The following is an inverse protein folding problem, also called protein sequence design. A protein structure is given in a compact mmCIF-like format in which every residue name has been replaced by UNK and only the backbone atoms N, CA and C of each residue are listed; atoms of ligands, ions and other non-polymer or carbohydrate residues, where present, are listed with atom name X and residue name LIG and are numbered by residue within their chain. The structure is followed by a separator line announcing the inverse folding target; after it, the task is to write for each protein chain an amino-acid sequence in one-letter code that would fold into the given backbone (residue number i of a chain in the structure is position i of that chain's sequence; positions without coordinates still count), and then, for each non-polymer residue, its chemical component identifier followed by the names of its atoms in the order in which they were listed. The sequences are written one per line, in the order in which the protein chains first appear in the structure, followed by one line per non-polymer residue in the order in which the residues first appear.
data_IF_982793868474
#
_entry.id   IF_982793868474
#
_cell.length_a   1.000
_cell.length_b   1.000
_cell.length_c   1.000
_cell.angle_alpha   90.00
_cell.angle_beta   90.00
_cell.angle_gamma   90.00
#
_symmetry.space_group_name_H-M   'P 1'
#
loop_
_entity.id
_entity.type
_entity.pdbx_description
1 polymer ?
#
# COMPACT_ATOMS: atom_id res chain seq x y z
N UNK A 1 1.64 -3.43 31.16
CA UNK A 1 2.89 -2.29 30.51
C UNK A 1 1.87 -0.72 30.47
N UNK A 2 2.62 -0.09 29.85
CA UNK A 2 2.01 1.00 29.90
C UNK A 2 2.27 2.03 28.54
N UNK A 3 1.14 2.32 27.90
CA UNK A 3 0.94 2.47 26.47
C UNK A 3 1.59 4.23 26.87
N UNK A 4 2.05 4.64 25.86
CA UNK A 4 2.73 6.26 25.77
C UNK A 4 2.35 6.51 24.64
N UNK A 5 1.38 7.50 24.43
CA UNK A 5 1.18 8.31 23.02
C UNK A 5 2.48 9.58 22.78
N UNK A 6 2.78 9.49 21.94
CA UNK A 6 3.78 10.41 21.60
C UNK A 6 3.23 11.26 20.74
N UNK A 7 2.98 13.08 21.35
CA UNK A 7 1.92 13.64 19.92
C UNK A 7 3.08 14.41 18.80
N UNK A 8 2.34 14.24 17.94
CA UNK A 8 3.04 14.17 16.34
C UNK A 8 2.83 16.07 15.78
N UNK A 9 1.88 16.59 15.85
CA UNK A 9 1.37 17.86 15.45
C UNK A 9 3.10 18.79 15.49
N UNK A 10 3.65 18.49 14.54
CA UNK A 10 4.76 18.86 14.55
C UNK A 10 5.17 19.59 12.76
N UNK A 11 6.30 20.66 13.11
CA UNK A 11 6.39 20.94 11.30
C UNK A 11 7.60 20.09 11.41
N UNK A 12 7.00 18.95 10.10
CA UNK A 12 8.45 18.07 9.45
C UNK A 12 9.17 18.44 8.53
N UNK A 13 9.39 20.28 8.57
CA UNK A 13 9.95 20.87 7.69
C UNK A 13 11.17 21.21 9.06
N UNK A 14 11.41 21.00 10.20
CA UNK A 14 12.26 21.44 11.05
C UNK A 14 12.93 19.67 11.57
N UNK A 15 14.15 20.32 11.94
CA UNK A 15 14.82 18.97 12.96
C UNK A 15 13.90 19.00 14.24
N UNK A 16 13.77 17.91 14.90
CA UNK A 16 13.01 17.56 16.04
C UNK A 16 13.96 18.30 16.66
N UNK A 17 13.05 19.09 18.10
CA UNK A 17 13.89 19.81 18.69
C UNK A 17 14.25 18.58 20.37
N UNK A 18 13.07 17.68 20.60
CA UNK A 18 12.96 16.92 21.61
C UNK A 18 13.06 15.38 21.40
N UNK A 19 14.01 14.88 21.56
CA UNK A 19 14.26 13.50 20.84
C UNK A 19 14.10 12.87 22.16
N UNK A 20 13.28 11.74 22.01
CA UNK A 20 12.91 10.80 23.01
C UNK A 20 14.13 10.11 23.82
N UNK A 21 14.20 9.92 24.90
CA UNK A 21 14.94 8.48 25.43
C UNK A 21 14.01 6.98 25.59
N UNK A 22 14.18 6.19 24.36
CA UNK A 22 13.54 5.01 24.66
C UNK A 22 15.26 3.55 24.97
N UNK A 23 14.61 3.09 25.62
CA UNK A 23 15.19 1.53 26.19
C UNK A 23 15.07 0.82 25.14
N UNK A 24 15.75 -0.10 25.09
CA UNK A 24 15.90 -1.23 23.65
C UNK A 24 15.33 -2.44 24.18
N UNK A 25 14.16 -2.51 25.26
CA UNK A 25 13.32 -3.30 25.50
C UNK A 25 11.91 -2.87 25.09
N UNK A 26 12.05 -1.24 24.45
CA UNK A 26 10.90 -0.75 24.30
C UNK A 26 9.93 -0.86 22.61
N UNK A 27 8.92 -0.97 22.69
CA UNK A 27 8.28 -1.05 21.51
C UNK A 27 7.27 0.34 21.19
N UNK A 28 7.92 0.72 20.03
CA UNK A 28 7.40 1.69 19.15
C UNK A 28 6.47 1.77 17.75
N UNK A 29 5.40 2.55 18.22
CA UNK A 29 4.76 2.18 16.74
C UNK A 29 4.25 3.70 16.05
N UNK A 30 4.36 3.94 15.03
CA UNK A 30 4.08 5.04 13.65
C UNK A 30 2.87 4.81 13.40
N UNK A 31 1.53 5.36 13.32
CA UNK A 31 0.48 5.54 12.70
C UNK A 31 0.71 5.66 11.36
N UNK A 32 -0.43 5.72 10.35
CA UNK A 32 -0.60 6.02 8.97
C UNK A 32 0.95 6.64 8.39
N UNK A 33 1.12 6.20 7.57
CA UNK A 33 2.76 6.66 6.77
C UNK A 33 2.55 7.70 5.88
N UNK A 34 1.26 7.83 5.01
CA UNK A 34 1.20 8.48 4.03
C UNK A 34 1.92 8.67 2.72
N UNK A 35 2.86 7.56 2.62
CA UNK A 35 4.13 7.79 1.80
C UNK A 35 4.70 8.44 1.94
N UNK A 36 5.43 9.11 2.94
CA UNK A 36 5.87 10.09 3.51
C UNK A 36 7.02 10.10 4.29
N UNK A 37 8.23 9.56 3.71
CA UNK A 37 9.45 9.34 3.95
C UNK A 37 10.26 10.18 4.65
N UNK A 38 9.63 11.47 4.31
CA UNK A 38 10.44 12.92 5.73
C UNK A 38 9.80 12.26 6.71
N UNK A 39 8.32 12.26 7.27
CA UNK A 39 7.41 11.73 8.07
C UNK A 39 8.41 10.80 9.09
N UNK A 40 8.41 9.64 8.35
CA UNK A 40 9.37 8.39 8.68
C UNK A 40 10.82 8.40 9.38
N UNK A 41 11.86 9.89 8.76
CA UNK A 41 12.98 10.14 9.46
C UNK A 41 12.54 11.10 10.66
N UNK A 42 11.96 11.83 10.70
CA UNK A 42 11.26 12.82 11.39
C UNK A 42 10.87 12.04 12.72
N UNK A 43 9.84 10.92 12.77
CA UNK A 43 9.80 10.12 13.73
C UNK A 43 10.98 8.98 14.35
N UNK A 44 11.76 8.93 13.42
CA UNK A 44 12.70 7.86 13.87
C UNK A 44 13.56 8.99 14.55
N UNK A 45 13.94 10.16 14.27
CA UNK A 45 15.12 10.66 15.26
C UNK A 45 14.20 11.39 15.96
N UNK A 46 12.70 11.67 16.17
CA UNK A 46 12.10 12.21 17.91
C UNK A 46 11.93 11.06 18.58
N UNK A 47 12.01 9.52 18.01
CA UNK A 47 11.94 8.78 19.08
C UNK A 47 13.69 8.26 19.53
N UNK A 48 14.42 9.11 18.87
CA UNK A 48 15.83 8.28 19.40
C UNK A 48 16.09 7.57 18.60
N UNK A 49 15.48 6.74 17.77
CA UNK A 49 15.98 5.10 16.86
C UNK A 49 17.60 5.67 16.23
N UNK A 50 16.85 6.96 15.53
CA UNK A 50 17.99 7.65 14.38
C UNK A 50 18.91 8.93 14.63
N UNK A 51 20.00 8.71 14.44
CA UNK A 51 20.82 9.93 14.33
C UNK A 51 21.77 10.35 13.64
N UNK A 52 21.41 11.41 12.75
CA UNK A 52 21.97 11.43 11.25
C UNK A 52 23.54 12.66 11.48
N UNK A 53 24.26 11.96 11.25
CA UNK A 53 26.13 12.32 11.55
C UNK A 53 26.06 13.98 11.78
N UNK A 54 25.72 14.54 10.73
CA UNK A 54 25.60 16.20 10.64
C UNK A 54 24.49 16.74 11.47
N UNK A 55 23.32 16.20 11.78
CA UNK A 55 22.35 16.59 13.27
C UNK A 55 21.45 17.28 11.95
N UNK A 56 21.01 18.26 12.54
CA UNK A 56 20.06 19.19 11.72
C UNK A 56 20.56 19.40 10.37
N UNK A 57 21.65 19.30 10.38
CA UNK A 57 22.17 20.13 8.93
C UNK A 57 21.85 18.76 7.86
N UNK A 58 22.24 17.65 8.02
CA UNK A 58 21.70 16.50 7.59
C UNK A 58 20.02 16.59 6.52
N UNK A 59 19.30 16.65 8.36
CA UNK A 59 18.25 17.03 8.04
C UNK A 59 17.15 18.30 7.22
N UNK A 60 17.98 19.03 7.66
CA UNK A 60 17.68 19.59 5.89
C UNK A 60 18.00 19.94 4.35
N UNK A 61 19.24 19.16 4.50
CA UNK A 61 19.32 18.01 3.36
C UNK A 61 18.19 16.73 3.00
N UNK A 62 17.59 16.54 4.06
CA UNK A 62 17.03 15.23 3.52
C UNK A 62 15.41 16.12 3.38
N UNK A 63 15.13 17.04 4.02
CA UNK A 63 13.66 17.74 4.05
C UNK A 63 14.53 18.55 2.15
N UNK A 64 15.01 19.35 1.93
CA UNK A 64 15.48 19.71 0.43
C UNK A 64 15.48 18.49 -0.54
N UNK A 65 15.77 17.95 -0.63
CA UNK A 65 15.76 16.17 -1.61
C UNK A 65 14.11 15.57 -1.79
N UNK A 66 13.45 15.65 -0.54
CA UNK A 66 12.12 14.98 -0.49
C UNK A 66 11.32 15.98 -0.99
N UNK A 67 11.31 17.40 -0.78
CA UNK A 67 10.90 18.43 -1.64
C UNK A 67 10.63 18.99 -2.75
N UNK A 68 11.65 18.44 -3.19
CA UNK A 68 12.43 18.47 -4.39
C UNK A 68 11.22 18.19 -5.74
N UNK A 69 10.96 18.64 -6.55
CA UNK A 69 9.89 18.54 -7.73
C UNK A 69 10.82 17.99 -8.70
N UNK A 70 9.81 16.35 -9.00
CA UNK A 70 10.38 15.94 -10.25
C UNK A 70 9.44 16.70 -11.41
N UNK A 71 10.81 17.04 -12.62
CA UNK A 71 10.04 17.13 -13.53
C UNK A 71 10.18 16.31 -14.79
N UNK A 72 9.41 15.64 -15.01
CA UNK A 72 9.24 14.50 -16.49
C UNK A 72 9.71 15.05 -17.71
N UNK A 73 9.94 16.23 -17.95
CA UNK A 73 10.33 17.46 -18.99
C UNK A 73 11.70 17.18 -19.12
N UNK A 74 12.74 17.60 -17.75
CA UNK A 74 13.58 18.04 -17.45
C UNK A 74 14.68 17.79 -18.46
N UNK A 75 15.55 19.00 -19.00
CA UNK A 75 16.32 18.12 -20.16
C UNK A 75 17.49 17.90 -19.34
N UNK A 76 17.90 17.80 -18.11
CA UNK A 76 19.01 17.38 -17.44
C UNK A 76 18.21 16.75 -15.98
N UNK A 77 18.60 15.18 -15.81
CA UNK A 77 18.38 14.76 -14.80
C UNK A 77 19.52 14.57 -13.24
N UNK A 78 20.78 14.98 -13.88
CA UNK A 78 21.55 15.26 -12.82
C UNK A 78 21.31 15.60 -11.31
N UNK A 79 20.51 16.96 -11.22
CA UNK A 79 20.06 16.88 -10.26
C UNK A 79 19.47 15.85 -9.33
N UNK A 80 18.98 14.66 -9.81
CA UNK A 80 18.03 13.85 -9.08
C UNK A 80 18.89 13.09 -8.78
N UNK A 81 19.48 12.13 -9.40
CA UNK A 81 21.25 11.75 -9.44
C UNK A 81 21.73 11.67 -8.17
N UNK A 82 21.98 13.09 -8.41
CA UNK A 82 22.37 13.73 -7.27
C UNK A 82 22.21 14.01 -5.80
N UNK A 83 21.02 13.91 -5.75
CA UNK A 83 19.86 14.29 -4.78
C UNK A 83 19.61 12.74 -4.30
N UNK A 84 19.22 11.42 -4.86
CA UNK A 84 19.04 10.29 -4.60
C UNK A 84 20.60 9.54 -3.94
N UNK A 85 21.58 10.19 -4.69
CA UNK A 85 22.90 9.85 -4.16
C UNK A 85 23.24 10.06 -2.80
N UNK A 86 22.62 11.65 -2.45
CA UNK A 86 22.80 12.38 -1.34
C UNK A 86 22.23 12.01 -0.20
N UNK A 87 21.27 11.15 -0.40
CA UNK A 87 19.83 10.43 0.02
C UNK A 87 20.79 8.95 0.99
N UNK A 88 21.09 8.44 0.18
CA UNK A 88 21.99 7.52 0.69
C UNK A 88 22.79 7.23 1.35
N UNK A 89 23.51 8.37 0.96
CA UNK A 89 24.88 8.98 1.85
C UNK A 89 24.65 8.95 3.00
N UNK A 90 23.33 10.28 3.26
CA UNK A 90 22.88 10.79 4.87
C UNK A 90 22.77 9.17 5.65
N UNK A 91 21.92 8.48 5.07
CA UNK A 91 21.77 7.08 5.64
C UNK A 91 22.48 6.22 6.13
N UNK A 92 23.37 6.10 5.22
CA UNK A 92 24.76 5.39 5.48
C UNK A 92 25.57 6.02 6.67
N UNK A 93 25.07 7.24 6.77
CA UNK A 93 26.47 7.55 7.94
C UNK A 93 25.45 7.92 9.43
N UNK A 94 23.90 7.53 9.00
CA UNK A 94 22.93 7.93 10.47
C UNK A 94 23.18 6.77 11.11
N UNK A 95 23.59 6.85 12.76
CA UNK A 95 23.54 5.96 13.64
C UNK A 95 22.23 5.27 13.97
N UNK A 96 21.95 4.20 14.27
CA UNK A 96 20.42 3.50 15.35
C UNK A 96 21.03 3.38 16.33
N UNK A 97 20.06 3.77 17.49
CA UNK A 97 19.68 3.39 18.51
C UNK A 97 18.80 2.21 18.63
N UNK A 98 18.94 0.87 19.32
CA UNK A 98 18.20 -0.59 19.41
C UNK A 98 17.05 0.04 19.63
N UNK A 99 15.91 -0.86 19.12
CA UNK A 99 14.85 -0.57 20.33
C UNK A 99 13.92 -2.52 19.97
N UNK A 100 12.94 -2.46 20.57
CA UNK A 100 12.73 -4.07 20.81
C UNK A 100 11.89 -4.35 19.70
N UNK A 101 11.17 -3.12 19.32
CA UNK A 101 10.33 -3.88 18.04
C UNK A 101 9.50 -2.32 17.44
N UNK A 102 10.17 -2.12 15.96
CA UNK A 102 9.69 -0.78 15.67
C UNK A 102 7.88 -1.13 14.31
N UNK A 103 7.06 -0.66 14.95
CA UNK A 103 5.28 -1.10 13.81
C UNK A 103 5.31 -0.03 12.98
N UNK A 104 5.10 -0.32 11.74
CA UNK A 104 4.37 0.97 11.05
C UNK A 104 3.29 0.18 10.74
N UNK A 105 1.99 1.08 11.12
CA UNK A 105 0.31 0.79 11.01
C UNK A 105 0.06 0.71 9.39
N UNK A 106 1.13 0.85 8.58
CA UNK A 106 0.56 0.70 7.14
C UNK A 106 0.60 1.75 6.29
N UNK A 107 0.03 2.04 5.02
CA UNK A 107 0.46 3.24 4.12
C UNK A 107 1.78 3.51 4.02
N UNK A 108 2.55 3.20 4.33
CA UNK A 108 4.16 3.52 4.22
C UNK A 108 4.55 3.87 2.73
N UNK A 109 4.19 2.64 1.83
CA UNK A 109 4.14 3.15 0.15
C UNK A 109 2.78 3.22 -0.52
N UNK A 110 3.00 3.33 -1.86
CA UNK A 110 1.72 3.51 -2.40
C UNK A 110 0.68 4.86 -2.35
N UNK A 111 1.01 5.97 -1.55
CA UNK A 111 0.24 7.13 -0.88
C UNK A 111 0.61 8.45 -1.45
N UNK A 112 0.16 9.31 -0.75
CA UNK A 112 0.67 11.05 -1.31
C UNK A 112 1.69 11.60 -1.23
N UNK A 113 2.62 10.66 -0.40
CA UNK A 113 3.82 11.65 -0.37
C UNK A 113 4.93 11.86 -1.71
N UNK A 114 6.22 11.79 -1.33
CA UNK A 114 6.83 12.53 -2.63
C UNK A 114 7.32 11.06 -3.52
N UNK A 115 8.08 10.42 -2.93
CA UNK A 115 8.74 8.89 -3.96
C UNK A 115 8.76 7.64 -2.83
N UNK A 116 8.49 7.00 -3.07
CA UNK A 116 8.43 5.50 -2.49
C UNK A 116 9.82 4.87 -2.13
N UNK A 117 11.05 5.35 -3.14
CA UNK A 117 12.14 5.14 -3.21
C UNK A 117 12.84 5.49 -1.79
N UNK A 118 12.56 6.73 -1.44
CA UNK A 118 12.91 6.54 -0.20
C UNK A 118 12.62 6.06 0.71
N UNK A 119 11.39 5.95 1.12
CA UNK A 119 10.62 5.10 2.38
C UNK A 119 11.66 3.94 2.37
N UNK A 120 11.17 3.18 1.01
CA UNK A 120 12.41 1.70 0.68
C UNK A 120 13.72 1.93 1.10
N UNK A 121 14.49 2.66 0.68
CA UNK A 121 15.55 2.92 1.43
C UNK A 121 16.03 3.26 3.01
N UNK A 122 14.79 3.52 3.96
CA UNK A 122 14.86 3.82 4.96
C UNK A 122 14.70 2.35 5.80
N UNK A 123 13.51 1.35 4.68
CA UNK A 123 13.48 0.06 5.41
C UNK A 123 14.69 -0.66 5.21
N UNK A 124 15.52 -0.32 4.48
CA UNK A 124 16.97 -0.92 3.93
C UNK A 124 17.67 -0.69 5.20
N UNK A 125 17.78 0.47 5.90
CA UNK A 125 18.73 1.01 6.78
C UNK A 125 18.67 0.45 8.04
N UNK A 126 16.91 -0.18 8.12
CA UNK A 126 16.40 -0.25 9.73
C UNK A 126 16.88 -1.73 9.58
N UNK A 127 16.54 -2.51 8.75
CA UNK A 127 17.31 -3.87 8.76
C UNK A 127 18.63 -4.30 8.79
N UNK A 128 19.42 -3.64 8.11
CA UNK A 128 21.12 -3.45 8.16
C UNK A 128 21.50 -2.94 9.29
N UNK A 129 20.39 -2.21 10.24
CA UNK A 129 20.98 -1.67 11.93
C UNK A 129 19.97 -2.08 12.65
N UNK A 130 19.74 -3.97 12.26
CA UNK A 130 19.34 -4.79 13.16
C UNK A 130 18.14 -4.42 14.15
N UNK A 131 17.21 -3.44 13.52
CA UNK A 131 15.94 -3.31 13.84
C UNK A 131 14.92 -3.99 13.76
N UNK A 132 14.41 -4.32 14.63
CA UNK A 132 12.99 -5.42 14.15
C UNK A 132 12.13 -4.51 13.79
N UNK A 133 11.42 -4.98 12.52
CA UNK A 133 10.48 -4.05 11.67
C UNK A 133 9.25 -5.20 11.57
N UNK A 134 8.19 -4.30 11.98
CA UNK A 134 6.89 -5.06 11.64
C UNK A 134 5.92 -3.85 10.67
N UNK A 135 5.67 -4.41 9.87
CA UNK A 135 4.58 -3.10 8.36
C UNK A 135 3.15 -3.89 8.62
N UNK A 136 1.92 -3.14 9.02
CA UNK A 136 0.71 -4.00 9.09
C UNK A 136 0.17 -3.71 7.08
N UNK A 137 0.04 -4.66 6.40
CA UNK A 137 -0.83 -4.22 5.51
C UNK A 137 -1.59 -3.49 5.05
N UNK A 138 -1.56 -2.50 4.52
CA UNK A 138 -2.63 -1.53 3.98
C UNK A 138 -3.58 -1.39 2.69
N UNK A 139 -4.33 -0.85 2.45
CA UNK A 139 -4.92 -0.85 1.42
C UNK A 139 -3.46 0.03 -0.17
N UNK A 140 -3.22 1.16 0.33
CA UNK A 140 -2.14 1.34 -0.33
C UNK A 140 -0.75 0.57 -0.35
N UNK A 141 -0.27 -0.19 0.35
CA UNK A 141 0.58 -1.22 0.56
C UNK A 141 0.42 -1.99 -0.78
N UNK A 142 -0.97 -2.69 -0.46
CA UNK A 142 -1.47 -3.64 -1.49
C UNK A 142 -1.47 -3.34 -2.93
N UNK A 143 -2.12 -1.84 -3.05
CA UNK A 143 -2.23 -1.53 -4.22
C UNK A 143 -0.53 -1.39 -4.80
N UNK A 144 0.68 -0.55 -4.04
CA UNK A 144 1.83 -0.69 -4.48
C UNK A 144 2.29 -1.99 -4.98
N UNK A 145 2.47 -3.19 -4.06
CA UNK A 145 2.66 -4.57 -4.12
C UNK A 145 1.91 -5.12 -5.23
N UNK A 146 0.91 -4.91 -5.65
CA UNK A 146 0.27 -5.20 -6.99
C UNK A 146 0.79 -5.05 -8.36
N UNK A 147 1.20 -3.67 -7.84
CA UNK A 147 1.93 -3.15 -9.09
C UNK A 147 3.34 -3.90 -9.60
N UNK A 148 3.91 -3.50 -8.35
CA UNK A 148 5.25 -4.53 -8.48
C UNK A 148 5.33 -6.12 -9.39
N UNK A 149 4.86 -6.40 -8.64
CA UNK A 149 4.73 -8.03 -8.89
C UNK A 149 3.58 -8.41 -10.28
N UNK A 150 3.10 -7.38 -10.47
CA UNK A 150 2.29 -7.63 -12.27
C UNK A 150 3.28 -6.94 -13.08
N UNK A 151 4.60 -6.75 -12.74
CA UNK A 151 5.56 -5.67 -13.40
C UNK A 151 5.32 -4.80 -14.43
N UNK A 152 4.02 -3.87 -13.91
CA UNK A 152 3.42 -3.26 -14.34
C UNK A 152 3.85 -1.70 -14.24
N UNK A 153 5.01 -1.20 -14.18
CA UNK A 153 6.00 -0.57 -14.61
C UNK A 153 5.87 0.79 -15.50
N UNK A 154 5.18 0.59 -16.23
CA UNK A 154 4.70 0.99 -17.38
C UNK A 154 3.23 2.34 -16.68
N UNK A 155 3.82 3.77 -16.78
CA UNK A 155 2.74 4.79 -16.33
C UNK A 155 1.30 4.54 -16.78
N UNK A 156 1.55 3.80 -18.14
CA UNK A 156 -0.03 3.77 -18.89
C UNK A 156 -1.28 2.73 -17.90
N UNK A 157 -0.22 2.23 -17.07
CA UNK A 157 -1.20 1.02 -16.17
C UNK A 157 -1.22 1.38 -14.77
N UNK A 158 -0.62 2.16 -14.43
CA UNK A 158 -0.48 2.61 -13.20
C UNK A 158 -2.19 3.47 -12.85
N UNK A 159 -2.92 3.78 -14.19
CA UNK A 159 -4.11 4.54 -14.25
C UNK A 159 -5.23 3.45 -14.12
N UNK A 160 -5.24 2.23 -14.70
CA UNK A 160 -6.24 0.91 -14.16
C UNK A 160 -6.57 0.45 -13.33
N UNK A 161 -5.77 0.61 -12.21
CA UNK A 161 -6.02 0.39 -11.05
C UNK A 161 -6.97 0.76 -9.98
N UNK A 162 -7.71 2.00 -10.79
CA UNK A 162 -9.16 3.05 -10.43
C UNK A 162 -8.40 4.09 -9.18
N UNK A 163 -7.10 3.87 -8.68
CA UNK A 163 -6.84 5.08 -8.11
C UNK A 163 -6.65 6.56 -8.35
N UNK A 164 -6.34 6.50 -9.93
CA UNK A 164 -6.38 7.78 -10.28
C UNK A 164 -7.54 8.66 -10.70
N UNK A 165 -8.41 8.06 -10.71
CA UNK A 165 -9.82 8.32 -11.12
C UNK A 165 -10.54 9.69 -9.51
N UNK A 166 -9.30 9.84 -8.43
CA UNK A 166 -9.79 10.68 -7.46
C UNK A 166 -8.75 11.70 -8.31
N UNK A 167 -9.20 13.17 -8.44
CA UNK A 167 -8.25 14.37 -8.87
C UNK A 167 -7.29 14.73 -8.17
N UNK A 168 -7.23 13.08 -6.81
CA UNK A 168 -6.19 14.25 -5.55
C UNK A 168 -5.21 12.84 -5.53
N UNK A 169 -4.22 12.89 -6.63
CA UNK A 169 -2.83 11.94 -6.93
C UNK A 169 -2.67 10.77 -5.51
N UNK A 170 -3.90 9.95 -5.19
CA UNK A 170 -3.49 9.34 -3.98
C UNK A 170 -2.12 8.15 -3.81
N UNK A 171 -1.08 7.97 -4.87
CA UNK A 171 -0.51 7.01 -4.71
C UNK A 171 0.73 7.90 -5.64
N UNK A 172 1.07 9.24 -5.40
CA UNK A 172 2.19 10.25 -6.12
C UNK A 172 3.42 9.51 -5.44
N UNK A 173 3.68 9.05 -4.37
CA UNK A 173 4.85 8.25 -3.75
C UNK A 173 5.56 7.46 -4.91
N UNK A 174 4.62 6.37 -5.61
CA UNK A 174 5.14 5.51 -6.35
C UNK A 174 5.50 5.91 -8.11
N UNK A 175 4.65 7.09 -8.10
CA UNK A 175 4.86 7.70 -9.31
C UNK A 175 6.69 8.55 -9.06
N UNK A 176 6.41 8.92 -7.77
CA UNK A 176 8.13 9.59 -7.82
C UNK A 176 9.04 8.52 -7.91
N UNK A 177 8.66 6.93 -7.13
CA UNK A 177 10.00 5.88 -8.18
C UNK A 177 9.69 5.28 -9.47
N UNK A 178 8.68 5.26 -9.74
CA UNK A 178 8.79 5.00 -11.25
C UNK A 178 9.22 6.10 -12.41
N UNK A 179 9.21 6.97 -12.11
CA UNK A 179 10.34 8.25 -12.06
C UNK A 179 11.69 7.96 -12.17
N UNK A 180 11.93 7.29 -11.47
CA UNK A 180 13.62 6.95 -11.17
C UNK A 180 14.07 6.02 -11.97
N UNK A 181 13.20 4.89 -11.63
CA UNK A 181 13.03 3.49 -12.70
C UNK A 181 12.96 3.65 -13.98
N UNK A 182 11.70 4.21 -14.85
CA UNK A 182 11.89 4.90 -16.43
C UNK A 182 12.99 5.82 -17.13
N UNK A 183 13.47 6.65 -16.17
CA UNK A 183 14.23 7.63 -16.75
C UNK A 183 15.87 6.77 -16.22
N UNK A 184 15.71 5.89 -16.14
CA UNK A 184 17.15 4.87 -15.59
C UNK A 184 17.65 5.41 -14.67
N UNK A 185 17.50 6.65 -13.67
CA UNK A 185 18.15 7.00 -12.59
C UNK A 185 18.25 5.89 -11.39
N UNK A 186 17.67 4.87 -11.40
CA UNK A 186 17.69 3.84 -10.24
C UNK A 186 17.85 2.55 -10.86
N UNK A 187 18.56 1.73 -10.35
CA UNK A 187 18.72 -0.08 -11.18
C UNK A 187 17.33 -0.35 -10.63
N UNK A 188 16.94 -1.42 -11.51
CA UNK A 188 15.76 -2.06 -11.23
C UNK A 188 15.93 -2.99 -10.26
N UNK A 189 17.10 -3.69 -10.68
CA UNK A 189 17.53 -5.01 -9.70
C UNK A 189 18.10 -4.18 -8.09
N UNK A 190 18.30 -3.48 -8.29
CA UNK A 190 17.77 -2.49 -6.42
C UNK A 190 16.94 -2.21 -6.24
N UNK A 191 15.81 -1.73 -6.90
CA UNK A 191 14.77 -1.49 -6.64
C UNK A 191 13.84 -3.14 -6.23
N UNK A 192 14.21 -4.13 -7.17
CA UNK A 192 13.62 -5.04 -6.77
C UNK A 192 13.86 -6.45 -4.92
N UNK A 193 15.37 -5.77 -5.10
CA UNK A 193 15.64 -5.87 -4.21
C UNK A 193 14.92 -5.36 -2.52
N UNK A 194 15.34 -4.01 -3.00
CA UNK A 194 14.84 -3.25 -1.66
C UNK A 194 13.55 -3.32 -1.73
N UNK A 195 12.31 -3.81 -2.45
CA UNK A 195 10.43 -4.34 -2.52
C UNK A 195 10.70 -5.39 -1.50
N UNK A 196 11.69 -6.49 -2.15
CA UNK A 196 11.84 -7.90 -1.26
C UNK A 196 12.41 -7.88 -0.02
N UNK A 197 13.01 -6.81 0.65
CA UNK A 197 13.63 -6.36 2.08
C UNK A 197 12.20 -5.79 2.27
N UNK A 198 11.09 -4.73 2.20
CA UNK A 198 10.12 -4.21 2.73
C UNK A 198 8.81 -5.04 2.77
N UNK A 199 9.16 -6.14 1.67
CA UNK A 199 8.20 -7.39 1.69
C UNK A 199 7.77 -8.24 2.57
N UNK A 200 9.52 -8.68 3.49
CA UNK A 200 9.74 -9.14 4.72
C UNK A 200 9.57 -8.52 5.49
N UNK A 201 9.35 -7.67 6.04
CA UNK A 201 8.44 -6.46 6.87
C UNK A 201 7.01 -6.80 7.25
N UNK A 202 6.07 -7.58 6.35
CA UNK A 202 4.60 -7.16 6.21
C UNK A 202 4.23 -8.53 6.66
N UNK A 203 3.14 -8.10 7.89
CA UNK A 203 2.46 -8.59 8.67
C UNK A 203 0.86 -8.28 8.46
N UNK A 204 0.07 -9.09 8.74
CA UNK A 204 -1.17 -9.05 8.21
C UNK A 204 -2.04 -8.45 9.90
N UNK A 205 -1.07 -9.08 11.23
CA UNK A 205 -1.63 -8.43 12.47
C UNK A 205 -0.14 -8.23 13.26
N UNK A 206 -0.31 -7.52 13.96
CA UNK A 206 0.79 -7.43 14.91
C UNK A 206 0.31 -7.53 16.50
N UNK A 207 0.81 -7.83 17.67
CA UNK A 207 0.44 -7.91 18.83
C UNK A 207 1.41 -7.37 19.94
N UNK A 208 0.95 -7.04 21.09
CA UNK A 208 1.59 -6.42 22.60
C UNK A 208 0.56 -7.67 23.12
N UNK A 209 1.26 -7.64 24.85
CA UNK A 209 0.60 -8.77 25.72
C UNK A 209 0.90 -7.75 26.78
N UNK A 210 -0.37 -7.40 27.18
CA UNK A 210 -0.43 -6.66 28.43
C UNK A 210 -0.57 -7.07 29.65
N UNK A 211 -0.86 -6.83 30.87
CA UNK A 211 -1.01 -7.69 32.61
C UNK A 211 -2.24 -8.46 32.16
N UNK A 212 -1.76 -10.00 32.99
CA UNK A 212 -2.86 -11.03 32.80
C UNK A 212 -3.15 -11.09 31.67
N UNK A 213 -4.58 -11.26 31.72
CA UNK A 213 -5.54 -11.97 30.21
C UNK A 213 -5.52 -10.10 29.17
N UNK A 214 -4.62 -9.60 28.65
CA UNK A 214 -4.81 -8.59 28.16
C UNK A 214 -3.78 -8.69 26.98
N UNK A 215 -4.37 -8.70 25.49
CA UNK A 215 -3.71 -8.28 24.23
C UNK A 215 -4.12 -7.04 23.59
N UNK A 216 -3.33 -6.29 22.94
CA UNK A 216 -2.98 -5.47 21.99
C UNK A 216 -2.75 -6.04 20.79
N UNK A 217 -3.76 -5.55 19.76
CA UNK A 217 -3.76 -5.79 18.76
C UNK A 217 -3.89 -4.61 18.07
N UNK A 218 -2.92 -4.85 16.97
CA UNK A 218 -2.39 -3.99 16.04
C UNK A 218 -2.67 -4.46 14.66
N UNK A 219 -3.65 -2.98 13.46
CA UNK A 219 -3.99 -3.62 12.49
C UNK A 219 -3.80 -1.84 11.51
N UNK A 220 -3.88 -2.24 10.14
CA UNK A 220 -4.31 -0.72 9.71
C UNK A 220 -5.27 -0.54 9.96
N UNK A 221 -6.27 -1.22 9.43
CA UNK A 221 -7.76 -0.44 9.38
C UNK A 221 -8.78 -1.01 10.26
N UNK A 222 -9.60 -0.44 11.22
CA UNK A 222 -10.36 -0.58 12.49
C UNK A 222 -10.80 -1.98 12.61
N UNK A 223 -10.57 -3.00 13.13
CA UNK A 223 -10.84 -4.51 13.33
C UNK A 223 -10.81 -5.23 14.23
N UNK A 224 -11.87 -6.05 14.42
CA UNK A 224 -12.10 -6.79 15.50
C UNK A 224 -11.50 -8.29 15.45
N UNK A 225 -11.50 -9.10 16.54
CA UNK A 225 -11.33 -10.59 16.47
C UNK A 225 -12.33 -11.44 15.19
N UNK A 226 -13.52 -11.04 14.95
CA UNK A 226 -14.31 -11.80 14.06
C UNK A 226 -12.87 -11.40 12.61
N UNK A 227 -12.73 -10.25 12.86
CA UNK A 227 -11.88 -10.28 11.44
C UNK A 227 -10.25 -11.31 11.12
N UNK A 228 -9.69 -11.49 12.66
CA UNK A 228 -8.94 -12.10 12.86
C UNK A 228 -9.37 -14.13 12.74
N UNK A 229 -10.38 -14.55 12.99
CA UNK A 229 -11.00 -15.51 12.86
C UNK A 229 -11.37 -15.57 11.44
N UNK A 230 -11.82 -14.83 10.70
CA UNK A 230 -11.99 -15.19 9.17
C UNK A 230 -10.65 -15.64 8.70
N UNK A 231 -9.69 -14.73 8.83
CA UNK A 231 -8.29 -15.17 8.25
C UNK A 231 -7.80 -16.76 8.90
N UNK A 232 -8.42 -17.06 10.58
CA UNK A 232 -7.89 -18.28 10.90
C UNK A 232 -8.75 -19.48 9.89
N UNK A 233 -9.77 -19.25 9.70
CA UNK A 233 -10.44 -20.32 8.82
C UNK A 233 -10.15 -20.30 7.64
N UNK A 234 -9.87 -19.12 7.10
CA UNK A 234 -9.48 -19.41 5.35
C UNK A 234 -8.04 -19.69 5.75
N UNK A 235 -7.06 -19.36 6.42
CA UNK A 235 -5.84 -20.11 6.44
C UNK A 235 -5.75 -21.21 7.05
N UNK A 236 -6.47 -21.91 7.94
CA UNK A 236 -6.41 -23.02 8.39
C UNK A 236 -6.26 -24.28 7.54
N UNK A 237 -6.80 -24.44 6.37
CA UNK A 237 -6.46 -25.77 5.50
C UNK A 237 -5.18 -25.39 5.11
N UNK A 238 -4.05 -24.48 5.07
CA UNK A 238 -2.61 -24.00 4.57
C UNK A 238 -1.93 -24.54 5.55
N UNK A 239 -2.04 -24.38 6.75
CA UNK A 239 -1.41 -24.77 7.85
C UNK A 239 -0.37 -25.69 7.93
N UNK A 240 0.81 -26.10 8.70
CA UNK A 240 1.36 -27.59 8.79
C UNK A 240 0.63 -27.92 9.70
N UNK A 241 0.61 -29.52 10.07
CA UNK A 241 0.38 -29.96 10.98
C UNK A 241 1.03 -29.51 12.74
N UNK A 242 2.51 -29.47 12.53
CA UNK A 242 3.07 -28.47 13.89
C UNK A 242 2.55 -26.97 13.78
N UNK A 243 1.88 -26.55 13.54
CA UNK A 243 1.66 -25.13 13.95
C UNK A 243 -0.16 -24.96 14.24
N UNK A 244 -0.67 -26.21 13.55
CA UNK A 244 -1.81 -26.41 14.07
C UNK A 244 -1.85 -26.82 15.51
N UNK A 245 -0.90 -27.84 15.71
CA UNK A 245 -0.48 -28.04 16.65
C UNK A 245 -0.23 -27.46 18.09
N UNK A 246 0.26 -26.13 17.62
CA UNK A 246 0.51 -24.99 18.65
C UNK A 246 -0.52 -24.13 19.32
N UNK A 247 -1.57 -24.30 18.49
CA UNK A 247 -2.78 -23.56 18.80
C UNK A 247 -3.91 -23.97 20.25
N UNK A 248 -3.83 -25.54 20.08
CA UNK A 248 -4.74 -26.15 21.05
C UNK A 248 -6.46 -25.85 20.81
N UNK A 249 -7.01 -25.26 20.03
CA UNK A 249 -7.87 -25.05 19.90
C UNK A 249 -8.73 -26.15 19.95
N UNK A 250 -9.87 -26.14 20.45
CA UNK A 250 -11.06 -26.79 20.55
C UNK A 250 -11.27 -27.72 18.85
N UNK A 251 -11.67 -28.97 19.22
CA UNK A 251 -11.49 -29.57 17.88
C UNK A 251 -12.61 -29.59 16.54
N UNK A 252 -13.75 -28.89 17.60
CA UNK A 252 -14.90 -28.38 17.01
C UNK A 252 -14.85 -27.32 16.71
N UNK A 253 -14.93 -26.40 15.71
CA UNK A 253 -14.92 -24.71 15.12
C UNK A 253 -16.02 -24.51 15.45
N UNK A 254 -16.79 -24.55 17.13
CA UNK A 254 -17.74 -23.29 17.36
C UNK A 254 -17.43 -21.76 17.44
N UNK A 255 -17.60 -20.96 16.70
CA UNK A 255 -17.14 -19.83 16.48
C UNK A 255 -17.30 -18.97 17.86
N UNK A 256 -17.96 -19.22 18.58
CA UNK A 256 -18.22 -19.09 20.24
C UNK A 256 -17.00 -19.42 20.99
N UNK A 257 -16.51 -20.48 20.96
CA UNK A 257 -15.60 -20.73 21.53
C UNK A 257 -14.07 -19.66 21.01
N UNK A 258 -13.72 -19.61 19.70
CA UNK A 258 -12.66 -18.63 19.20
C UNK A 258 -12.48 -17.26 20.17
N UNK A 259 -14.25 -16.87 20.22
CA UNK A 259 -14.24 -15.20 21.30
C UNK A 259 -14.12 -15.29 22.31
N UNK A 260 -13.95 -16.61 23.28
CA UNK A 260 -13.84 -17.29 24.61
C UNK A 260 -11.90 -17.49 24.76
N UNK A 261 -11.21 -17.32 23.39
CA UNK A 261 -9.84 -17.44 23.60
C UNK A 261 -9.38 -16.49 24.77
N UNK A 262 -8.23 -16.97 25.30
CA UNK A 262 -6.96 -16.16 26.21
C UNK A 262 -5.92 -15.12 25.13
N UNK A 263 -5.59 -14.55 25.76
CA UNK A 263 -4.22 -13.16 24.88
C UNK A 263 -3.68 -14.35 24.15
N UNK A 264 -3.01 -15.30 25.34
CA UNK A 264 -2.10 -16.57 24.86
C UNK A 264 -2.14 -17.13 23.45
N UNK A 265 -3.48 -17.47 24.07
CA UNK A 265 -4.25 -18.51 22.35
C UNK A 265 -4.28 -17.65 21.01
N UNK A 266 -4.96 -16.80 21.40
CA UNK A 266 -4.94 -15.60 20.76
C UNK A 266 -3.51 -15.46 19.65
N UNK A 267 -2.54 -14.52 20.53
CA UNK A 267 -1.34 -14.54 19.52
C UNK A 267 -0.69 -15.51 18.85
N UNK A 268 -0.56 -16.55 19.67
CA UNK A 268 -0.38 -18.02 18.77
C UNK A 268 -1.48 -18.38 17.51
N UNK A 269 -2.48 -17.58 17.43
CA UNK A 269 -4.02 -18.21 16.46
C UNK A 269 -3.05 -16.43 15.15
N UNK A 270 -2.36 -15.43 15.87
CA UNK A 270 -1.86 -14.01 14.53
C UNK A 270 -0.59 -14.58 14.62
N UNK A 271 0.28 -15.34 14.75
CA UNK A 271 1.58 -15.94 14.69
C UNK A 271 1.45 -17.03 13.44
N UNK A 272 -0.07 -17.47 14.09
CA UNK A 272 0.13 -18.51 12.16
C UNK A 272 -0.62 -18.30 11.47
N UNK A 273 -1.44 -16.97 11.54
CA UNK A 273 -1.86 -16.31 10.48
C UNK A 273 -0.98 -15.80 9.73
N UNK A 274 -0.63 -15.10 10.25
CA UNK A 274 1.42 -14.28 9.54
C UNK A 274 2.25 -15.41 9.11
N UNK A 275 2.52 -16.67 9.76
CA UNK A 275 3.08 -17.13 8.95
C UNK A 275 2.76 -17.79 7.40
N UNK A 276 1.14 -18.75 7.71
CA UNK A 276 1.09 -19.17 6.30
C UNK A 276 0.83 -17.78 4.96
N UNK A 277 0.41 -16.31 5.55
CA UNK A 277 -0.07 -14.64 5.02
C UNK A 277 1.90 -15.01 4.41
N UNK A 278 2.82 -14.90 4.72
CA UNK A 278 4.24 -15.07 4.59
C UNK A 278 4.94 -16.01 3.38
N UNK A 279 4.50 -17.21 3.50
CA UNK A 279 3.98 -18.07 2.43
C UNK A 279 3.64 -18.40 1.52
N UNK A 280 2.68 -17.50 1.15
CA UNK A 280 1.58 -16.81 0.19
C UNK A 280 2.33 -16.49 -0.75
N UNK A 281 2.32 -17.14 -2.53
CA UNK A 281 2.32 -16.50 -2.83
C UNK A 281 1.34 -15.24 -3.39
N UNK A 282 1.80 -13.74 -3.18
CA UNK A 282 1.29 -12.31 -2.93
C UNK A 282 0.28 -11.99 -3.73
N UNK A 283 1.63 -12.48 -5.32
CA UNK A 283 -0.01 -12.29 -6.65
C UNK A 283 -1.39 -13.36 -6.57
N UNK A 284 -1.28 -14.42 -5.99
CA UNK A 284 -2.15 -14.64 -6.39
C UNK A 284 -3.58 -14.43 -5.28
N UNK A 285 -2.84 -13.84 -4.16
CA UNK A 285 -3.75 -13.34 -3.25
C UNK A 285 -4.27 -12.38 -3.41
N UNK A 286 -3.77 -10.87 -3.81
CA UNK A 286 -3.88 -10.05 -4.65
C UNK A 286 -5.09 -10.03 -5.65
N UNK A 287 -4.99 -10.98 -6.28
CA UNK A 287 -5.71 -11.13 -7.47
C UNK A 287 -7.07 -11.29 -7.17
N UNK A 288 -7.70 -11.59 -6.25
CA UNK A 288 -8.25 -12.78 -5.28
C UNK A 288 -9.25 -10.96 -5.17
N UNK A 289 -8.61 -9.69 -4.20
CA UNK A 289 -8.85 -8.94 -3.89
C UNK A 289 -8.95 -7.88 -4.92
N UNK A 290 -8.31 -8.17 -6.31
CA UNK A 290 -8.62 -7.09 -7.39
C UNK A 290 -10.56 -6.84 -7.93
N UNK A 291 -10.68 -8.66 -7.93
CA UNK A 291 -11.96 -8.99 -8.26
C UNK A 291 -12.85 -7.90 -7.22
N UNK A 292 -12.60 -7.92 -6.11
CA UNK A 292 -13.89 -7.00 -5.13
C UNK A 292 -13.59 -5.53 -5.29
N UNK A 293 -11.92 -5.22 -5.42
CA UNK A 293 -11.94 -3.54 -5.74
C UNK A 293 -12.84 -2.99 -7.14
N UNK A 294 -13.03 -4.33 -8.07
CA UNK A 294 -13.36 -3.73 -9.04
C UNK A 294 -14.57 -3.76 -8.82
N UNK A 295 -15.22 -4.56 -8.13
CA UNK A 295 -17.02 -4.85 -7.69
C UNK A 295 -17.49 -3.29 -7.32
N UNK A 296 -16.64 -3.18 -6.24
CA UNK A 296 -16.86 -1.71 -5.61
C UNK A 296 -16.75 -0.39 -6.08
N UNK A 297 -15.02 -0.20 -7.15
CA UNK A 297 -15.70 0.83 -7.59
C UNK A 297 -16.42 1.18 -8.94
N UNK A 298 -17.28 0.27 -9.14
CA UNK A 298 -18.21 0.32 -10.03
C UNK A 298 -19.82 0.78 -9.10
N UNK A 299 -19.67 0.02 -8.12
CA UNK A 299 -21.02 0.63 -6.92
C UNK A 299 -20.35 1.19 -5.96
N UNK A 300 -19.64 1.69 -5.55
CA UNK A 300 -19.34 2.28 -4.57
C UNK A 300 -18.24 1.55 -3.80
N UNK A 301 -17.56 1.98 -2.96
CA UNK A 301 -17.44 0.98 -1.14
C UNK A 301 -18.63 0.97 -0.77
N UNK A 302 -18.83 -0.16 0.15
CA UNK A 302 -19.79 -0.37 0.87
C UNK A 302 -19.35 0.26 2.26
N UNK A 303 -20.27 0.62 2.56
CA UNK A 303 -20.21 1.51 3.90
C UNK A 303 -19.29 0.44 5.04
N UNK A 304 -20.20 -0.76 4.92
CA UNK A 304 -19.38 -2.32 5.69
C UNK A 304 -18.66 -3.20 4.25
N UNK A 305 -17.51 -3.39 4.81
CA UNK A 305 -16.82 -4.56 4.10
C UNK A 305 -16.92 -5.95 5.02
N UNK A 306 -17.16 -6.41 3.87
CA UNK A 306 -17.92 -8.17 4.19
C UNK A 306 -17.26 -8.72 5.20
N UNK A 307 -17.14 -10.20 6.14
CA UNK A 307 -16.00 -10.69 6.73
C UNK A 307 -15.07 -11.66 6.22
N UNK A 308 -15.95 -12.08 4.95
CA UNK A 308 -15.67 -12.86 4.50
C UNK A 308 -14.74 -12.84 3.35
N UNK A 309 -14.50 -11.29 3.67
CA UNK A 309 -13.29 -10.83 2.94
C UNK A 309 -12.29 -10.22 3.98
N UNK A 310 -11.81 -10.64 3.90
CA UNK A 310 -10.47 -10.52 5.49
C UNK A 310 -9.59 -9.54 5.47
N UNK A 311 -8.72 -10.10 3.80
CA UNK A 311 -7.86 -9.33 3.45
C UNK A 311 -8.35 -7.67 2.65
N UNK A 312 -9.58 -7.69 2.27
CA UNK A 312 -10.15 -6.53 1.61
C UNK A 312 -10.29 -5.50 3.24
N UNK A 313 -10.86 -6.19 4.34
CA UNK A 313 -11.70 -5.92 5.16
C UNK A 313 -10.14 -5.35 6.23
N UNK A 314 -9.77 -5.75 6.58
CA UNK A 314 -8.25 -5.54 7.13
C UNK A 314 -7.54 -4.29 6.63
N UNK A 315 -7.33 -4.17 5.32
CA UNK A 315 -6.77 -2.92 4.50
C UNK A 315 -8.00 -1.50 4.69
N UNK A 316 -9.15 -1.73 4.22
CA UNK A 316 -10.42 -0.94 4.06
C UNK A 316 -11.15 -0.34 5.06
N UNK A 317 -11.42 -1.44 5.95
CA UNK A 317 -12.72 -1.12 7.08
C UNK A 317 -12.58 0.22 7.76
N UNK A 318 -13.89 0.62 7.80
CA UNK A 318 -14.29 2.24 8.69
C UNK A 318 -15.40 2.20 9.07
N UNK A 319 -16.13 0.82 9.49
CA UNK A 319 -17.32 0.43 10.23
C UNK A 319 -16.60 -0.17 11.80
N UNK A 320 -16.96 0.70 12.51
CA UNK A 320 -16.63 0.60 13.78
C UNK A 320 -17.52 -0.44 15.05
N UNK A 321 -18.89 -0.20 14.27
CA UNK A 321 -20.62 -0.59 15.15
C UNK A 321 -20.16 -1.90 15.22
N UNK A 322 -19.53 -3.41 14.60
CA UNK A 322 -19.86 -4.41 14.56
C UNK A 322 -18.70 -5.10 14.95
N UNK A 323 -17.33 -4.28 15.67
CA UNK A 323 -16.57 -4.80 15.63
C UNK A 323 -15.82 -6.01 17.25
N UNK A 324 -15.95 -7.18 17.06
CA UNK A 324 -16.04 -7.73 18.26
C UNK A 324 -14.46 -7.86 19.38
N UNK A 325 -14.86 -7.83 20.23
CA UNK A 325 -13.62 -7.59 21.11
C UNK A 325 -13.07 -8.95 21.59
N UNK A 326 -13.99 -10.16 21.98
CA UNK A 326 -13.86 -11.36 22.43
C UNK A 326 -14.75 -11.08 24.24
N UNK A 327 -14.68 -12.35 24.84
CA UNK A 327 -15.45 -12.39 26.16
C UNK A 327 -14.69 -12.50 27.32
N UNK A 328 -13.52 -13.47 26.90
CA UNK A 328 -12.47 -13.71 28.12
C UNK A 328 -10.98 -12.60 28.07
N UNK A 329 -10.48 -12.14 27.18
CA UNK A 329 -9.73 -11.48 26.69
C UNK A 329 -10.00 -9.94 26.97
N UNK A 330 -9.11 -9.06 28.40
CA UNK A 330 -9.46 -7.61 27.76
C UNK A 330 -8.54 -7.00 26.74
N UNK A 331 -9.25 -7.26 25.55
CA UNK A 331 -8.77 -6.21 23.81
C UNK A 331 -8.53 -5.11 24.01
N UNK A 332 -7.31 -4.48 23.13
CA UNK A 332 -7.62 -2.95 22.59
C UNK A 332 -6.56 -2.66 21.39
N UNK A 333 -7.67 -2.56 20.82
CA UNK A 333 -7.25 -2.27 19.36
C UNK A 333 -6.12 -0.98 19.28
N UNK A 334 -5.27 -1.20 18.49
CA UNK A 334 -4.15 0.30 17.81
C UNK A 334 -3.87 0.30 16.55
N UNK A 335 -4.76 1.11 15.75
CA UNK A 335 -4.81 1.08 14.03
C UNK A 335 -4.66 2.60 13.53
N UNK A 336 -4.24 2.40 12.36
CA UNK A 336 -3.43 3.54 11.36
C UNK A 336 -4.04 4.24 10.35
N UNK A 337 -5.81 3.45 10.39
CA UNK A 337 -6.60 3.88 9.02
C UNK A 337 -8.03 4.81 9.77
N UNK A 338 -8.72 5.75 9.39
CA UNK A 338 -9.24 6.39 9.80
C UNK A 338 -9.35 7.36 11.15
N UNK A 339 -9.93 8.13 11.81
CA UNK A 339 -10.11 8.54 12.92
C UNK A 339 -11.14 8.04 13.80
N UNK A 340 -11.94 7.05 13.46
CA UNK A 340 -12.79 6.56 14.23
C UNK A 340 -12.19 5.16 14.54
N UNK A 341 -12.67 4.85 15.71
CA UNK A 341 -12.87 3.78 16.55
C UNK A 341 -13.48 3.18 17.81
N UNK A 342 -13.41 1.74 17.77
CA UNK A 342 -14.17 1.37 18.71
C UNK A 342 -14.04 1.78 20.25
N UNK A 343 -14.54 1.58 21.43
CA UNK A 343 -14.39 2.27 22.51
C UNK A 343 -13.46 1.40 23.40
N UNK A 344 -12.79 0.28 22.79
CA UNK A 344 -11.62 0.19 23.20
C UNK A 344 -10.30 -0.02 22.27
N UNK A 345 -10.56 0.93 21.10
CA UNK A 345 -9.17 0.89 20.09
C UNK A 345 -8.79 2.41 20.63
N UNK A 346 -7.45 2.90 19.70
CA UNK A 346 -7.14 4.19 19.36
C UNK A 346 -6.58 4.19 17.88
N UNK A 347 -7.29 5.08 17.41
CA UNK A 347 -7.02 5.75 16.22
C UNK A 347 -5.23 6.46 16.46
N UNK A 348 -4.05 6.08 15.67
CA UNK A 348 -3.20 6.71 15.39
C UNK A 348 -3.26 7.24 13.76
N UNK A 349 -3.90 7.24 12.93
CA UNK A 349 -4.22 8.52 12.07
C UNK A 349 -3.95 9.59 12.18
N UNK A 350 -3.62 11.03 11.27
CA UNK A 350 -3.75 12.11 11.89
C UNK A 350 -2.81 12.83 10.31
N UNK A 351 -3.37 13.72 10.20
CA UNK A 351 -3.62 14.70 9.23
C UNK A 351 -1.54 14.97 8.47
N UNK A 352 -0.93 14.37 9.20
CA UNK A 352 0.90 14.76 9.03
C UNK A 352 1.00 14.04 8.12
N UNK A 353 1.52 15.28 6.95
CA UNK A 353 2.08 14.75 5.98
C UNK A 353 1.31 14.16 4.41
N UNK A 354 -0.04 14.42 4.92
CA UNK A 354 -1.29 14.37 4.37
C UNK A 354 -0.95 15.64 3.16
N UNK A 355 -0.76 16.96 3.66
CA UNK A 355 -0.80 18.18 2.83
C UNK A 355 0.66 18.64 2.11
N UNK A 356 1.67 17.65 1.86
CA UNK A 356 2.99 18.11 1.60
C UNK A 356 2.93 18.61 0.17
N UNK A 357 2.72 19.48 -0.43
CA UNK A 357 2.72 21.18 -1.62
C UNK A 357 4.09 20.30 -2.11
N UNK A 358 4.55 19.15 -2.67
CA UNK A 358 5.23 19.00 -3.57
C UNK A 358 4.28 18.74 -4.52
N UNK A 359 5.19 19.64 -6.01
CA UNK A 359 4.82 19.92 -7.16
C UNK A 359 4.26 18.50 -7.72
N UNK A 360 2.73 18.82 -8.16
CA UNK A 360 2.00 18.17 -9.26
C UNK A 360 2.99 18.21 -9.88
N UNK A 361 3.47 16.64 -10.03
CA UNK A 361 4.03 15.74 -11.33
C UNK A 361 2.64 15.61 -11.89
N UNK A 362 1.89 16.54 -13.09
CA UNK A 362 1.17 16.51 -14.12
C UNK A 362 2.03 15.70 -15.29
N UNK A 363 2.07 14.29 -15.19
CA UNK A 363 2.39 13.52 -16.31
C UNK A 363 0.43 13.16 -17.02
N UNK A 364 0.13 14.99 -17.83
CA UNK A 364 -0.10 15.18 -18.95
C UNK A 364 0.47 14.84 -19.35
N UNK A 365 0.95 13.74 -20.33
CA UNK A 365 1.43 13.40 -21.72
C UNK A 365 0.37 14.77 -22.54
N UNK A 366 1.42 15.48 -23.39
CA UNK A 366 0.53 16.87 -24.60
C UNK A 366 -0.05 16.14 -25.48
N UNK A 367 0.06 14.83 -25.52
CA UNK A 367 -0.87 14.01 -26.85
C UNK A 367 -2.36 14.02 -25.72
N UNK A 368 -2.82 14.37 -24.64
CA UNK A 368 -3.77 14.87 -24.39
C UNK A 368 -4.35 15.88 -23.83
N UNK A 369 -3.93 17.19 -24.84
CA UNK A 369 -4.61 18.40 -24.90
C UNK A 369 -6.18 17.65 -26.10
N UNK A 370 -7.07 17.60 -25.28
CA UNK A 370 -8.27 17.76 -26.18
C UNK A 370 -8.31 18.81 -26.79
N UNK A 371 -8.89 18.94 -28.03
CA UNK A 371 -9.35 19.66 -29.10
C UNK A 371 -10.10 20.80 -27.85
N UNK A 372 -10.02 21.57 -27.92
CA UNK A 372 -10.50 22.93 -27.22
C UNK A 372 -12.09 23.26 -27.86
N UNK A 373 -12.58 22.25 -28.39
CA UNK A 373 -13.85 22.29 -29.59
C UNK A 373 -14.02 21.36 -30.05
N UNK A 374 -14.91 19.99 -28.83
CA UNK A 374 -15.52 19.04 -29.60
C UNK A 374 -15.99 18.24 -28.85
N UNK A 375 -17.70 18.62 -28.19
CA UNK A 375 -18.22 17.80 -27.53
C UNK A 375 -18.01 16.91 -26.21
N UNK A 376 -18.83 17.34 -25.06
CA UNK A 376 -18.26 16.94 -23.38
C UNK A 376 -19.14 16.06 -22.69
N UNK A 377 -19.06 14.88 -24.05
CA UNK A 377 -20.32 13.64 -24.25
C UNK A 377 -19.40 12.27 -24.06
N UNK A 378 -18.08 11.91 -24.10
CA UNK A 378 -16.83 10.65 -24.04
C UNK A 378 -16.16 10.69 -22.77
N UNK A 379 -16.80 10.00 -21.83
CA UNK A 379 -15.88 9.93 -20.24
C UNK A 379 -15.58 7.81 -20.27
N UNK A 380 -15.11 7.36 -21.09
CA UNK A 380 -14.63 5.79 -20.41
C UNK A 380 -14.16 5.08 -21.57
N UNK A 381 -12.38 5.43 -21.42
CA UNK A 381 -11.93 3.92 -22.01
C UNK A 381 -11.56 2.99 -21.18
N UNK A 382 -11.50 1.95 -21.80
CA UNK A 382 -10.77 0.61 -21.57
C UNK A 382 -9.93 0.23 -21.90
N UNK A 383 -8.35 -0.02 -22.14
CA UNK A 383 -7.70 -0.66 -22.71
C UNK A 383 -7.25 -2.64 -22.06
N UNK A 384 -7.41 -3.08 -23.37
CA UNK A 384 -7.04 -4.60 -22.87
C UNK A 384 -6.05 -4.81 -24.13
N UNK A 385 -5.36 -5.65 -23.74
CA UNK A 385 -4.66 -6.44 -24.79
C UNK A 385 -5.20 -8.41 -24.92
N UNK A 386 -5.50 -8.87 -26.05
CA UNK A 386 -5.88 -10.20 -26.39
C UNK A 386 -4.72 -11.19 -27.14
N UNK A 387 -4.55 -11.96 -26.50
CA UNK A 387 -3.69 -12.79 -27.18
C UNK A 387 -4.61 -13.83 -28.37
N UNK A 388 -4.25 -13.52 -29.73
CA UNK A 388 -4.88 -14.08 -30.68
C UNK A 388 -3.97 -15.96 -30.48
N UNK A 389 -5.06 -16.75 -30.62
CA UNK A 389 -4.41 -18.27 -29.98
C UNK A 389 -3.64 -18.96 -31.52
N UNK A 390 -3.07 -18.59 -32.71
CA UNK A 390 -2.57 -18.98 -33.60
C UNK A 390 -1.44 -18.15 -34.06
N UNK A 391 -1.05 -17.00 -33.38
CA UNK A 391 0.14 -15.70 -33.76
C UNK A 391 1.30 -15.68 -32.38
N UNK A 392 2.47 -16.35 -32.60
CA UNK A 392 3.61 -16.58 -31.65
C UNK A 392 3.16 -14.82 -30.78
N UNK A 393 3.44 -15.08 -29.61
CA UNK A 393 3.04 -14.61 -28.57
C UNK A 393 4.37 -12.61 -28.72
N UNK A 394 5.15 -13.25 -29.13
CA UNK A 394 5.91 -11.81 -29.64
C UNK A 394 5.28 -10.78 -30.65
N UNK A 395 4.40 -11.43 -31.48
CA UNK A 395 3.55 -10.83 -32.73
C UNK A 395 2.52 -10.23 -32.42
N UNK A 396 1.65 -10.63 -31.09
CA UNK A 396 -0.15 -10.37 -30.63
C UNK A 396 0.00 -9.85 -29.83
N UNK A 397 0.24 -8.38 -30.07
CA UNK A 397 -0.85 -7.78 -28.72
C UNK A 397 -1.65 -6.96 -29.94
N UNK A 398 -3.00 -7.39 -29.78
CA UNK A 398 -4.10 -6.43 -30.14
C UNK A 398 -4.65 -5.61 -28.88
N UNK A 399 -4.53 -4.15 -28.89
CA UNK A 399 -4.84 -3.39 -28.09
C UNK A 399 -6.62 -2.90 -28.43
N UNK A 400 -7.52 -3.04 -27.94
CA UNK A 400 -8.92 -2.22 -28.16
C UNK A 400 -9.16 -1.63 -26.67
N UNK A 401 -9.81 -0.54 -27.81
CA UNK A 401 -10.84 0.39 -26.54
C UNK A 401 -12.36 -0.17 -26.54
N UNK A 402 -13.26 0.02 -25.48
CA UNK A 402 -14.05 0.14 -24.81
C UNK A 402 -14.92 1.58 -24.74
N UNK A 403 -15.57 1.76 -25.77
CA UNK A 403 -16.13 3.48 -25.77
C UNK A 403 -17.75 3.00 -24.94
N UNK A 404 -17.97 3.93 -23.60
CA UNK A 404 -19.19 3.85 -23.36
C UNK A 404 -19.72 5.08 -23.14
N UNK A 405 -20.61 5.32 -24.24
CA UNK A 405 -21.82 6.93 -24.13
C UNK A 405 -22.23 6.78 -22.76
N UNK A 406 -22.38 8.11 -22.64
CA UNK A 406 -23.72 8.67 -21.35
C UNK A 406 -25.07 7.98 -21.45
N UNK A 407 -25.99 8.06 -20.96
CA UNK A 407 -27.50 7.62 -21.41
C UNK A 407 -28.50 8.52 -22.22
N UNK A 408 -28.64 9.02 -23.37
CA UNK A 408 -29.72 9.06 -23.67
C UNK A 408 -31.19 8.53 -22.61
N UNK A 409 -32.15 9.23 -22.59
CA UNK A 409 -33.14 8.35 -22.03
C UNK A 409 -34.02 7.41 -22.94
N UNK A 410 -33.61 7.29 -24.21
CA UNK A 410 -34.77 6.86 -24.75
C UNK A 410 -34.35 5.49 -25.56
N UNK A 411 -33.18 5.07 -24.87
CA UNK A 411 -32.65 3.69 -25.48
C UNK A 411 -32.48 2.88 -24.81
N UNK A 412 -33.64 2.02 -24.63
CA UNK A 412 -33.59 0.22 -24.20
C UNK A 412 -32.38 -0.82 -24.41
N UNK A 413 -31.77 -0.84 -24.90
CA UNK A 413 -30.76 -1.45 -25.31
C UNK A 413 -29.39 -1.36 -25.61
N UNK A 414 -28.24 -1.77 -24.82
CA UNK A 414 -27.10 -1.37 -25.28
C UNK A 414 -26.65 -1.71 -26.40
N UNK A 415 -25.65 -1.07 -26.72
CA UNK A 415 -24.50 -1.21 -27.99
C UNK A 415 -23.20 -0.49 -27.10
N UNK A 416 -22.35 -1.47 -26.96
CA UNK A 416 -21.37 -1.25 -26.65
C UNK A 416 -20.48 -1.34 -28.20
N UNK A 417 -19.59 -0.22 -28.44
CA UNK A 417 -18.41 -0.08 -29.56
C UNK A 417 -17.51 -0.62 -28.91
N UNK A 418 -16.94 -1.42 -29.58
CA UNK A 418 -15.55 -2.03 -29.59
C UNK A 418 -14.46 -2.14 -30.55
N UNK A 419 -13.50 -0.81 -30.54
CA UNK A 419 -12.78 -0.25 -31.46
C UNK A 419 -11.28 -1.78 -31.49
N UNK A 420 -11.08 -1.98 -32.68
CA UNK A 420 -9.44 -2.71 -32.69
C UNK A 420 -8.43 -1.63 -33.09
N UNK A 421 -6.99 -1.79 -32.74
CA UNK A 421 -6.03 -1.37 -33.39
C UNK A 421 -5.08 -2.14 -33.58
N UNK A 422 -4.42 -2.39 -34.52
CA UNK A 422 -2.93 -2.95 -34.94
C UNK A 422 -2.13 -1.80 -34.83
N UNK A 423 -0.88 -2.38 -34.04
CA UNK A 423 0.39 -1.27 -33.99
C UNK A 423 1.70 -1.85 -34.63
N UNK A 424 1.51 -0.90 -35.80
CA UNK A 424 2.60 -0.48 -36.62
C UNK A 424 3.52 0.34 -36.06
N UNK A 425 5.25 -0.57 -36.82
CA UNK A 425 6.96 -0.42 -36.47
C UNK A 425 6.65 1.06 -37.10
N UNK A 426 6.03 2.12 -37.14
CA UNK A 426 6.32 3.33 -37.32
C UNK A 426 5.55 4.06 -36.42
N UNK A 427 5.35 3.44 -35.21
CA UNK A 427 5.14 4.25 -33.83
C UNK A 427 3.60 4.96 -33.96
N UNK A 428 2.64 4.41 -35.09
CA UNK A 428 1.13 5.11 -35.47
C UNK A 428 0.38 4.28 -35.45
N UNK A 429 -1.02 3.77 -34.63
CA UNK A 429 -1.57 2.78 -34.41
C UNK A 429 -2.78 3.55 -35.30
N UNK A 430 -2.96 2.41 -36.24
CA UNK A 430 -4.18 2.84 -36.93
C UNK A 430 -5.59 2.18 -36.47
N UNK A 431 -6.76 2.92 -36.70
CA UNK A 431 -8.02 2.01 -35.69
C UNK A 431 -8.32 1.36 -37.31
N UNK A 432 -8.69 -0.02 -36.95
CA UNK A 432 -8.97 -1.38 -38.13
C UNK A 432 -10.79 -0.67 -38.11
N UNK A 433 -10.95 -0.70 -39.34
CA UNK A 433 -12.46 -0.19 -40.14
C UNK A 433 -13.39 -1.18 -39.90
N UNK A 434 -12.90 -2.65 -39.29
CA UNK A 434 -13.85 -3.74 -38.91
C UNK A 434 -13.11 -4.66 -37.85
N UNK A 435 -13.62 -5.63 -37.50
CA UNK A 435 -13.30 -6.57 -36.12
C UNK A 435 -12.47 -7.42 -36.99
N UNK A 436 -11.68 -8.13 -36.63
CA UNK A 436 -10.20 -9.52 -37.40
C UNK A 436 -11.53 -10.36 -37.12
N UNK A 437 -10.82 -10.71 -39.01
CA UNK A 437 -11.59 -12.45 -39.08
C UNK A 437 -11.23 -13.15 -37.99
N UNK A 438 -11.75 -14.24 -37.71
CA UNK A 438 -11.18 -15.39 -36.59
C UNK A 438 -12.09 -14.88 -35.21
N UNK A 439 -11.98 -13.68 -35.10
CA UNK A 439 -12.55 -13.15 -33.51
C UNK A 439 -14.03 -13.70 -33.56
N UNK A 440 -14.28 -14.45 -32.47
CA UNK A 440 -15.96 -14.37 -32.20
C UNK A 440 -16.38 -13.59 -30.53
N UNK A 441 -17.34 -12.62 -30.73
CA UNK A 441 -17.54 -12.25 -29.81
C UNK A 441 -19.08 -13.05 -29.29
N UNK A 442 -18.82 -12.95 -27.72
CA UNK A 442 -19.70 -13.55 -26.61
C UNK A 442 -20.01 -12.62 -26.21
N UNK A 443 -21.88 -12.28 -26.87
CA UNK A 443 -22.40 -11.13 -26.03
C UNK A 443 -23.26 -11.40 -24.98
#
# INVERSE_FOLDING_TARGET
MALKFIDVDVDLKNHPDKILSLREDDEVTIGDGHGNALKIVHFLIKTGIMTLARGAEDYQRVVAIYEQELDPEAVDYAPYEKAMADFIHILKQAKSCPVGLLRFLGDGVGDRGNNDLYTLLIYEWLLIAKIRVETMLSNHDLAFISLVLNGEYSPHIALTVGYDRVAKHQMRSTFGALFFLYNKLFSEDRFIHLFSLYRSTITLFSYSKGDGNELILYAHAPVGLETLHAFYNEYKPRMTDALLATLNLPEEDAEADFYHLGANELCKVIDAVNAVFASLDLRQAIEFERCYLEIFYRHGLPRRIPVECPLFRLCWNRDIDQLQAGTTVKLTLIHGHDLASPAWGYSLDNNLGKNSKGGLINLIDSWYTLPQGGLSCLNGYRYGSLALAEIPMEKAQLSYVVVHARPEPLLKKRQSIIGFFEKKDDDMNALLQAKPAGLTLYY
#
